data_IF_076099990508
#
_entry.id   IF_076099990508
#
_cell.length_a   1.000
_cell.length_b   1.000
_cell.length_c   1.000
_cell.angle_alpha   90.00
_cell.angle_beta   90.00
_cell.angle_gamma   90.00
#
_symmetry.space_group_name_H-M   'P 1'
#
loop_
_entity.id
_entity.type
_entity.pdbx_description
1 polymer ?
#
# COMPACT_ATOMS: atom_id res chain seq x y z
N UNK A 1 -14.88 -110.18 24.14
CA UNK A 1 -13.75 -110.11 24.81
C UNK A 1 -13.67 -109.10 26.06
N UNK A 2 -13.76 -110.07 27.16
CA UNK A 2 -14.47 -110.47 28.99
C UNK A 2 -12.84 -109.10 29.24
N UNK A 3 -13.30 -107.50 29.50
CA UNK A 3 -12.43 -106.75 30.33
C UNK A 3 -12.90 -107.50 31.28
N UNK A 4 -11.36 -107.75 32.00
CA UNK A 4 -11.48 -108.09 33.44
C UNK A 4 -11.97 -107.22 34.61
N UNK A 5 -13.03 -107.24 35.46
CA UNK A 5 -13.31 -106.64 36.16
C UNK A 5 -12.60 -105.83 37.12
N UNK A 6 -11.17 -106.32 37.42
CA UNK A 6 -9.83 -105.39 37.47
C UNK A 6 -9.40 -104.36 36.96
N UNK A 7 -9.91 -104.72 35.27
CA UNK A 7 -9.42 -103.58 34.45
C UNK A 7 -10.30 -101.80 34.78
N UNK A 8 -11.25 -102.54 34.39
CA UNK A 8 -12.89 -101.85 34.96
C UNK A 8 -12.56 -100.83 36.11
N UNK A 9 -12.34 -101.78 37.11
CA UNK A 9 -12.17 -101.15 38.23
C UNK A 9 -11.02 -100.05 38.44
N UNK A 10 -10.04 -100.32 37.81
CA UNK A 10 -8.95 -99.46 37.86
C UNK A 10 -9.07 -98.54 36.75
N UNK A 11 -9.73 -98.09 35.87
CA UNK A 11 -10.06 -97.45 34.92
C UNK A 11 -11.01 -96.24 35.75
N UNK A 12 -11.98 -96.81 36.51
CA UNK A 12 -13.25 -95.89 37.64
C UNK A 12 -12.39 -95.31 38.10
N UNK A 13 -10.98 -96.04 38.79
CA UNK A 13 -10.33 -95.27 40.33
C UNK A 13 -9.78 -94.49 39.18
N UNK A 14 -9.23 -94.54 38.32
CA UNK A 14 -8.19 -93.16 37.44
C UNK A 14 -9.59 -92.41 36.86
N UNK A 15 -10.15 -93.01 36.52
CA UNK A 15 -11.37 -91.63 36.23
C UNK A 15 -12.08 -90.43 37.37
N UNK A 16 -11.96 -91.37 38.06
CA UNK A 16 -12.26 -90.06 39.45
C UNK A 16 -11.26 -89.67 40.09
N UNK A 17 -9.99 -89.95 39.64
CA UNK A 17 -8.83 -89.29 40.19
C UNK A 17 -8.63 -88.17 39.64
N UNK A 18 -8.46 -88.04 38.07
CA UNK A 18 -8.70 -87.39 37.07
C UNK A 18 -9.88 -86.16 37.04
N UNK A 19 -11.33 -86.59 37.20
CA UNK A 19 -11.94 -85.91 38.05
C UNK A 19 -12.02 -84.84 39.06
N UNK A 20 -11.26 -85.80 39.87
CA UNK A 20 -11.12 -84.90 41.42
C UNK A 20 -9.47 -83.63 40.68
N UNK A 21 -8.58 -84.12 40.26
CA UNK A 21 -7.84 -83.35 39.59
C UNK A 21 -8.28 -82.07 38.51
N UNK A 22 -9.39 -82.10 37.78
CA UNK A 22 -9.91 -81.52 36.62
C UNK A 22 -10.51 -80.34 37.91
N UNK A 23 -11.38 -80.89 38.87
CA UNK A 23 -11.99 -79.96 39.51
C UNK A 23 -11.04 -79.12 40.34
N UNK A 24 -10.10 -79.54 40.70
CA UNK A 24 -9.03 -78.79 41.46
C UNK A 24 -8.23 -77.85 40.31
N UNK A 25 -7.84 -78.20 39.62
CA UNK A 25 -7.34 -77.24 38.73
C UNK A 25 -8.20 -76.06 37.77
N UNK A 26 -10.01 -76.50 37.76
CA UNK A 26 -10.58 -74.94 37.68
C UNK A 26 -10.66 -74.34 38.91
N UNK A 27 -10.82 -74.93 39.64
CA UNK A 27 -10.82 -74.02 41.34
C UNK A 27 -9.57 -73.36 40.86
N UNK A 28 -8.44 -73.56 40.98
CA UNK A 28 -7.24 -73.01 40.67
C UNK A 28 -7.09 -71.37 39.30
N UNK A 29 -7.66 -72.50 38.09
CA UNK A 29 -7.36 -71.21 37.14
C UNK A 29 -8.87 -69.91 37.66
N UNK A 30 -9.96 -70.62 38.69
CA UNK A 30 -10.95 -69.45 38.95
C UNK A 30 -10.11 -68.80 40.02
N UNK A 31 -9.25 -68.84 40.80
CA UNK A 31 -8.49 -68.32 41.88
C UNK A 31 -7.42 -67.64 41.14
N UNK A 32 -6.94 -68.14 40.17
CA UNK A 32 -5.76 -66.94 39.45
C UNK A 32 -6.55 -66.01 38.49
N UNK A 33 -7.55 -66.04 37.65
CA UNK A 33 -8.73 -65.56 37.47
C UNK A 33 -8.91 -64.21 38.43
N UNK A 34 -8.97 -64.58 39.54
CA UNK A 34 -9.96 -63.57 40.69
C UNK A 34 -8.13 -62.87 41.01
N UNK A 35 -6.95 -63.38 40.80
CA UNK A 35 -5.95 -62.53 40.87
C UNK A 35 -5.61 -61.75 39.92
N UNK A 36 -5.61 -61.88 38.81
CA UNK A 36 -5.37 -61.75 37.87
C UNK A 36 -6.47 -60.03 37.54
N UNK A 37 -7.70 -60.73 37.91
CA UNK A 37 -8.99 -59.28 38.76
C UNK A 37 -8.38 -58.35 38.89
N UNK A 38 -8.13 -58.95 40.52
CA UNK A 38 -7.50 -58.17 41.59
C UNK A 38 -6.71 -57.86 40.86
N UNK A 39 -5.59 -57.60 40.58
CA UNK A 39 -3.99 -57.01 39.83
C UNK A 39 -3.77 -56.34 39.28
N UNK A 40 -5.48 -56.72 37.88
CA UNK A 40 -5.74 -55.45 36.69
C UNK A 40 -6.51 -54.19 37.51
N UNK A 41 -7.53 -54.60 39.10
CA UNK A 41 -8.18 -53.70 39.69
C UNK A 41 -6.87 -53.12 39.89
N UNK A 42 -5.98 -53.33 41.08
CA UNK A 42 -4.54 -52.83 41.61
C UNK A 42 -4.08 -51.72 40.81
N UNK A 43 -3.76 -52.26 39.42
CA UNK A 43 -3.02 -51.69 38.22
C UNK A 43 -3.51 -50.56 38.11
N UNK A 44 -4.96 -50.38 37.98
CA UNK A 44 -5.55 -49.48 37.67
C UNK A 44 -6.19 -48.28 38.62
N UNK A 45 -6.03 -49.10 40.22
CA UNK A 45 -6.05 -48.15 41.33
C UNK A 45 -4.79 -47.52 41.93
N UNK A 46 -3.57 -48.04 41.08
CA UNK A 46 -2.25 -47.39 41.27
C UNK A 46 -2.16 -45.84 41.24
N UNK A 47 -3.20 -45.16 40.12
CA UNK A 47 -2.47 -44.16 39.88
C UNK A 47 -3.89 -43.63 41.08
N UNK A 48 -3.56 -42.64 41.80
CA UNK A 48 -3.53 -41.82 42.91
C UNK A 48 -4.94 -40.75 42.04
N UNK A 49 -6.15 -40.80 43.16
CA UNK A 49 -6.70 -39.35 42.57
C UNK A 49 -6.30 -38.08 42.30
N UNK A 50 -5.10 -38.01 42.60
CA UNK A 50 -3.90 -36.73 42.10
C UNK A 50 -3.60 -37.22 41.06
N UNK A 51 -3.13 -38.04 40.35
CA UNK A 51 -2.37 -38.13 39.25
C UNK A 51 -3.04 -37.77 38.16
N UNK A 52 -4.43 -38.62 38.04
CA UNK A 52 -6.12 -38.35 37.19
C UNK A 52 -5.87 -37.42 37.05
N UNK A 53 -6.52 -36.61 37.65
CA UNK A 53 -6.54 -35.12 38.38
C UNK A 53 -5.27 -34.17 37.68
N UNK A 54 -4.38 -34.76 37.69
CA UNK A 54 -2.62 -33.75 37.47
C UNK A 54 -2.89 -34.06 36.12
N UNK A 55 -3.39 -35.29 35.07
CA UNK A 55 -2.99 -35.75 33.98
C UNK A 55 -4.33 -34.80 33.13
N UNK A 56 -5.59 -34.90 33.90
CA UNK A 56 -6.77 -34.19 32.89
C UNK A 56 -6.26 -33.09 32.78
N UNK A 57 -5.89 -32.40 34.20
CA UNK A 57 -5.47 -31.10 34.16
C UNK A 57 -4.78 -30.28 33.06
N UNK A 58 -3.80 -31.35 33.04
CA UNK A 58 -2.57 -31.03 31.52
C UNK A 58 -2.38 -30.63 30.63
N UNK A 59 -3.72 -32.34 30.50
CA UNK A 59 -4.50 -32.69 28.84
C UNK A 59 -5.40 -31.00 28.54
N UNK A 60 -5.76 -30.70 29.76
CA UNK A 60 -7.12 -29.50 29.37
C UNK A 60 -6.24 -27.94 29.03
N UNK A 61 -4.89 -27.99 29.58
CA UNK A 61 -4.23 -27.17 29.76
C UNK A 61 -3.23 -26.89 28.11
N UNK A 62 -3.02 -28.35 28.10
CA UNK A 62 -2.45 -28.44 26.59
C UNK A 62 -3.13 -28.22 25.32
N UNK A 63 -4.36 -28.49 25.81
CA UNK A 63 -5.43 -28.14 24.42
C UNK A 63 -5.94 -26.59 24.22
N UNK A 64 -6.29 -26.13 25.45
CA UNK A 64 -6.13 -24.73 25.97
C UNK A 64 -4.74 -23.93 24.60
N UNK A 65 -3.50 -24.42 25.15
CA UNK A 65 -2.44 -23.93 24.13
C UNK A 65 -2.49 -24.25 22.74
N UNK A 66 -3.45 -25.04 22.56
CA UNK A 66 -3.55 -25.22 21.23
C UNK A 66 -4.47 -24.32 20.23
N UNK A 67 -5.34 -23.80 21.00
CA UNK A 67 -6.52 -22.95 20.74
C UNK A 67 -5.93 -21.58 20.37
N UNK A 68 -4.46 -20.79 20.98
CA UNK A 68 -3.83 -20.27 20.11
C UNK A 68 -3.31 -19.78 19.07
N UNK A 69 -3.43 -20.94 18.30
CA UNK A 69 -2.88 -21.27 16.83
C UNK A 69 -4.22 -20.43 16.28
N UNK A 70 -5.14 -20.59 16.47
CA UNK A 70 -6.04 -19.47 15.56
C UNK A 70 -6.04 -17.86 15.97
N UNK A 71 -5.21 -17.77 17.24
CA UNK A 71 -4.91 -16.21 17.03
C UNK A 71 -3.77 -15.94 16.74
N UNK A 72 -2.85 -16.90 16.78
CA UNK A 72 -1.53 -16.63 15.29
C UNK A 72 -1.78 -16.80 14.22
N UNK A 73 -3.02 -16.99 13.69
CA UNK A 73 -3.54 -17.03 12.27
C UNK A 73 -4.40 -15.56 11.63
N UNK A 74 -4.85 -15.35 13.04
CA UNK A 74 -5.62 -13.82 12.71
C UNK A 74 -4.12 -12.94 12.97
N UNK A 75 -3.56 -12.73 13.87
CA UNK A 75 -2.05 -11.56 13.56
C UNK A 75 -1.19 -11.89 12.44
N UNK A 76 -1.06 -13.23 11.72
CA UNK A 76 -0.46 -13.10 10.88
C UNK A 76 -1.25 -12.97 9.38
N UNK A 77 -2.44 -12.71 9.54
CA UNK A 77 -3.20 -11.99 8.82
C UNK A 77 -2.99 -10.85 8.68
N UNK A 78 -3.41 -9.75 9.93
CA UNK A 78 -3.28 -8.63 10.41
C UNK A 78 -1.96 -8.32 9.69
N UNK A 79 -0.70 -8.87 9.90
CA UNK A 79 0.63 -8.48 9.23
C UNK A 79 0.78 -8.51 7.56
N UNK A 80 0.02 -9.24 6.93
CA UNK A 80 0.07 -9.46 5.76
C UNK A 80 -0.45 -7.76 5.13
N UNK A 81 -1.44 -7.87 5.85
CA UNK A 81 -2.85 -6.52 5.73
C UNK A 81 -1.66 -5.82 5.57
N UNK A 82 -1.03 -5.39 6.83
CA UNK A 82 0.15 -4.29 6.76
C UNK A 82 0.78 -3.93 6.02
N UNK A 83 1.58 -5.00 5.28
CA UNK A 83 2.64 -5.06 4.63
C UNK A 83 1.88 -4.90 3.33
N UNK A 84 0.82 -5.47 3.04
CA UNK A 84 0.11 -4.64 1.42
C UNK A 84 -0.35 -3.30 1.72
N UNK A 85 -0.60 -2.44 2.80
CA UNK A 85 -0.82 -1.18 3.14
C UNK A 85 0.68 -0.97 2.61
N UNK A 86 1.55 -0.12 3.33
CA UNK A 86 2.85 -0.10 2.99
C UNK A 86 3.37 -0.04 1.62
N UNK A 87 3.06 -1.34 1.02
CA UNK A 87 2.98 -1.27 -0.49
C UNK A 87 2.14 0.10 -1.28
N UNK A 88 1.06 -0.09 -0.98
CA UNK A 88 0.19 1.10 -1.63
C UNK A 88 0.36 2.50 -1.07
N UNK A 89 1.32 2.35 0.26
CA UNK A 89 1.33 4.13 0.40
C UNK A 89 3.05 4.45 -0.59
N UNK A 90 3.57 3.60 -0.64
CA UNK A 90 4.85 4.30 -1.40
C UNK A 90 4.63 4.17 -3.00
N UNK A 91 3.52 3.30 -3.58
CA UNK A 91 2.47 4.24 -4.82
C UNK A 91 2.34 5.30 -4.57
N UNK A 92 1.36 5.49 -3.58
CA UNK A 92 0.59 6.98 -3.01
C UNK A 92 1.85 7.76 -3.25
N UNK A 93 2.54 7.75 -2.37
CA UNK A 93 4.05 8.90 -2.68
C UNK A 93 4.89 9.28 -4.09
N UNK A 94 4.54 7.99 -4.63
CA UNK A 94 5.07 8.19 -6.55
C UNK A 94 4.14 9.01 -7.32
N UNK A 95 3.04 8.87 -6.83
CA UNK A 95 1.60 9.86 -7.65
C UNK A 95 1.60 11.31 -6.83
N UNK A 96 2.00 11.39 -6.07
CA UNK A 96 2.62 12.44 -5.06
C UNK A 96 3.17 13.38 -5.97
N UNK A 97 4.48 13.02 -6.22
CA UNK A 97 5.61 13.40 -6.74
C UNK A 97 5.20 14.08 -8.01
N UNK A 98 4.90 12.97 -8.97
CA UNK A 98 4.08 13.40 -10.18
C UNK A 98 3.43 14.51 -10.46
N UNK A 99 2.57 14.55 -9.80
CA UNK A 99 0.81 15.70 -9.48
C UNK A 99 1.81 16.98 -9.02
N UNK A 100 2.70 16.76 -7.94
CA UNK A 100 3.23 17.96 -7.60
C UNK A 100 4.43 18.50 -8.81
N UNK A 101 5.02 17.91 -9.37
CA UNK A 101 5.47 18.52 -10.78
C UNK A 101 4.60 18.66 -12.33
N UNK A 102 3.59 18.04 -11.85
CA UNK A 102 2.32 18.56 -13.21
C UNK A 102 2.05 20.32 -12.67
N UNK A 103 1.64 20.05 -11.28
CA UNK A 103 1.27 21.60 -10.30
C UNK A 103 2.12 22.38 -10.80
N UNK A 104 3.13 22.27 -11.12
CA UNK A 104 4.64 23.46 -11.08
C UNK A 104 4.71 23.82 -12.87
N UNK A 105 4.12 22.53 -13.58
CA UNK A 105 4.37 22.72 -15.13
C UNK A 105 3.11 23.91 -15.30
N UNK A 106 2.44 24.12 -14.60
CA UNK A 106 0.60 24.47 -14.84
C UNK A 106 1.02 25.89 -14.47
N UNK A 107 1.69 25.97 -13.24
CA UNK A 107 2.11 27.76 -12.61
C UNK A 107 3.04 27.74 -13.92
N UNK A 108 4.15 27.27 -14.13
CA UNK A 108 4.92 28.03 -15.33
C UNK A 108 4.10 28.26 -16.27
N UNK A 109 3.49 27.17 -17.38
CA UNK A 109 2.40 27.72 -17.82
C UNK A 109 1.80 29.19 -18.03
N UNK A 110 0.92 29.51 -17.20
CA UNK A 110 0.22 30.52 -16.57
C UNK A 110 0.94 31.33 -16.53
N UNK A 111 2.47 31.82 -15.88
CA UNK A 111 3.38 32.58 -16.18
C UNK A 111 3.47 33.23 -17.42
N UNK A 112 3.85 31.79 -18.14
CA UNK A 112 3.96 32.33 -19.51
C UNK A 112 2.71 32.87 -20.54
N UNK A 113 2.13 32.38 -20.46
CA UNK A 113 0.20 32.98 -20.55
C UNK A 113 0.05 34.33 -20.48
N UNK A 114 0.41 34.74 -19.53
CA UNK A 114 0.34 36.39 -18.85
C UNK A 114 1.27 36.93 -19.25
N UNK A 115 2.74 36.27 -19.97
CA UNK A 115 3.94 37.33 -20.44
C UNK A 115 3.38 37.27 -21.93
N UNK A 116 2.80 36.37 -22.49
CA UNK A 116 2.03 36.43 -23.93
C UNK A 116 0.83 37.48 -24.10
N UNK A 117 0.09 37.46 -23.06
CA UNK A 117 -0.82 38.43 -23.15
C UNK A 117 -0.49 39.95 -22.84
N UNK A 118 0.47 39.98 -21.82
CA UNK A 118 1.20 41.31 -22.39
C UNK A 118 1.64 41.68 -23.79
N UNK A 119 2.57 40.89 -24.00
CA UNK A 119 2.71 41.19 -25.29
C UNK A 119 2.11 41.72 -26.06
N UNK A 120 0.44 40.62 -26.55
CA UNK A 120 -0.35 40.92 -27.27
C UNK A 120 -1.01 42.16 -26.55
N UNK A 121 -1.36 42.59 -25.64
CA UNK A 121 -1.44 44.32 -25.45
C UNK A 121 -0.42 45.12 -25.87
N UNK A 122 0.51 45.05 -26.01
CA UNK A 122 1.64 45.94 -26.47
C UNK A 122 1.59 45.86 -28.09
N UNK A 123 1.64 44.51 -28.68
CA UNK A 123 0.89 44.55 -30.42
C UNK A 123 -0.13 44.84 -30.92
N UNK A 124 -1.12 44.62 -30.20
CA UNK A 124 -2.86 45.73 -30.37
C UNK A 124 -2.71 47.22 -29.96
N UNK A 125 -2.22 47.84 -29.03
CA UNK A 125 -2.13 49.03 -28.76
C UNK A 125 -0.94 49.69 -29.89
N UNK A 126 0.25 49.36 -30.40
CA UNK A 126 0.66 49.59 -31.62
C UNK A 126 0.03 49.32 -32.94
N UNK A 127 -1.10 48.89 -33.00
CA UNK A 127 -2.36 48.82 -34.43
C UNK A 127 -3.28 49.56 -34.08
N UNK A 128 -3.51 49.78 -32.91
CA UNK A 128 -4.54 50.93 -32.71
C UNK A 128 -3.85 52.22 -32.81
N UNK A 129 -2.58 52.59 -32.59
CA UNK A 129 -1.63 54.00 -32.84
C UNK A 129 -1.48 53.97 -34.64
N UNK A 130 -1.09 52.87 -35.42
CA UNK A 130 -1.07 53.04 -36.38
C UNK A 130 -2.54 52.82 -37.21
N UNK A 131 -3.37 52.94 -37.21
CA UNK A 131 -4.53 53.01 -37.49
C UNK A 131 -5.13 54.56 -37.18
N UNK A 132 -4.82 55.55 -36.36
CA UNK A 132 -5.03 56.62 -35.89
C UNK A 132 -4.17 57.45 -36.82
N UNK A 133 -3.00 56.74 -37.29
CA UNK A 133 -2.18 57.87 -37.63
C UNK A 133 -2.70 57.73 -39.10
N UNK A 134 -3.03 56.65 -39.95
CA UNK A 134 -3.41 56.58 -41.12
C UNK A 134 -4.39 57.26 -41.11
N UNK A 135 -5.86 57.32 -40.16
CA UNK A 135 -7.24 57.95 -40.15
C UNK A 135 -7.02 59.52 -40.77
N UNK A 136 -5.73 59.94 -39.78
CA UNK A 136 -5.17 61.44 -39.72
C UNK A 136 -4.78 61.73 -41.33
N UNK A 137 -4.30 60.82 -42.34
CA UNK A 137 -3.43 60.75 -43.49
C UNK A 137 -4.29 61.18 -44.25
N UNK A 138 -5.81 60.06 -44.08
CA UNK A 138 -7.11 59.69 -44.84
C UNK A 138 -7.88 61.31 -45.17
N UNK A 139 -7.87 61.74 -44.34
CA UNK A 139 -8.91 63.30 -43.75
C UNK A 139 -7.53 64.29 -43.85
N UNK A 140 -6.28 64.10 -44.43
CA UNK A 140 -5.38 64.87 -45.10
C UNK A 140 -5.74 65.08 -46.58
N UNK A 141 -5.68 63.72 -47.25
CA UNK A 141 -6.27 63.18 -48.70
C UNK A 141 -7.15 64.01 -48.82
N UNK A 142 -8.39 63.53 -48.14
CA UNK A 142 -9.61 64.08 -48.84
C UNK A 142 -9.34 65.47 -48.63
N UNK A 143 -8.93 66.17 -47.57
CA UNK A 143 -9.08 67.66 -47.53
C UNK A 143 -8.29 68.27 -48.82
N UNK A 144 -6.85 67.60 -49.26
CA UNK A 144 -6.28 68.04 -50.62
C UNK A 144 -7.40 67.62 -51.96
N UNK A 145 -8.25 66.82 -51.99
CA UNK A 145 -9.22 66.34 -52.64
C UNK A 145 -9.95 67.46 -53.05
N UNK A 146 -10.80 67.78 -51.78
CA UNK A 146 -11.39 69.43 -51.62
C UNK A 146 -11.36 70.28 -52.59
N UNK A 147 -9.94 70.15 -52.00
CA UNK A 147 -9.05 71.84 -52.60
C UNK A 147 -9.01 71.79 -53.95
N UNK A 148 -8.03 70.59 -54.23
CA UNK A 148 -7.94 70.40 -55.93
C UNK A 148 -9.22 70.40 -56.89
N UNK A 149 -10.50 69.68 -56.19
CA UNK A 149 -11.73 70.04 -56.53
C UNK A 149 -12.09 71.07 -56.94
N UNK A 150 -12.40 72.15 -56.15
CA UNK A 150 -12.40 73.70 -56.08
C UNK A 150 -11.63 74.15 -56.57
N UNK A 151 -10.14 73.94 -56.72
CA UNK A 151 -9.01 74.30 -58.02
C UNK A 151 -9.34 74.50 -59.39
N UNK A 152 -9.59 72.93 -59.08
CA UNK A 152 -10.01 72.50 -61.09
C UNK A 152 -11.66 73.29 -61.86
N UNK A 153 -12.54 73.24 -60.38
CA UNK A 153 -14.12 73.80 -60.87
C UNK A 153 -13.44 75.34 -61.24
N UNK A 154 -12.74 75.97 -60.38
CA UNK A 154 -12.26 77.41 -60.78
C UNK A 154 -12.03 77.60 -62.28
N UNK A 155 -10.77 76.35 -62.26
CA UNK A 155 -10.19 76.42 -63.84
C UNK A 155 -11.40 76.29 -65.11
N UNK A 156 -12.14 75.29 -64.64
CA UNK A 156 -13.08 74.72 -66.09
C UNK A 156 -14.11 76.22 -65.85
N UNK A 157 -14.33 76.89 -65.05
CA UNK A 157 -14.88 78.36 -64.62
C UNK A 157 -14.32 79.27 -65.67
N UNK A 158 -13.49 80.07 -65.56
CA UNK A 158 -12.25 80.26 -66.21
C UNK A 158 -11.96 79.94 -67.53
N UNK A 159 -11.62 78.96 -67.84
CA UNK A 159 -11.69 78.22 -69.32
C UNK A 159 -12.93 78.65 -70.23
N UNK A 160 -14.05 78.12 -69.45
CA UNK A 160 -15.39 79.08 -70.22
C UNK A 160 -15.37 80.11 -70.83
N UNK A 161 -15.18 80.74 -69.65
CA UNK A 161 -14.81 82.69 -69.66
C UNK A 161 -13.89 82.73 -70.94
N UNK A 162 -12.70 82.47 -70.96
CA UNK A 162 -12.12 82.48 -72.18
C UNK A 162 -12.17 81.75 -73.85
N UNK A 163 -13.76 80.99 -73.85
CA UNK A 163 -14.12 81.08 -74.98
C UNK A 163 -13.58 79.81 -75.52
N UNK A 164 -13.36 80.31 -77.00
CA UNK A 164 -12.45 79.39 -78.45
C UNK A 164 -11.03 79.24 -77.71
N UNK A 165 -10.17 80.25 -76.61
CA UNK A 165 -8.79 79.70 -76.81
C UNK A 165 -9.13 79.49 -75.56
N UNK A 166 -10.22 78.98 -74.65
CA UNK A 166 -9.95 78.01 -73.61
C UNK A 166 -10.55 76.55 -73.52
N UNK A 167 -11.26 76.10 -74.91
CA UNK A 167 -11.48 74.94 -74.78
C UNK A 167 -10.01 73.45 -74.34
N UNK A 168 -8.98 73.52 -74.73
CA UNK A 168 -8.68 72.55 -74.40
C UNK A 168 -7.83 72.57 -72.87
N UNK A 169 -8.51 73.71 -72.07
CA UNK A 169 -7.82 74.10 -70.70
C UNK A 169 -9.30 73.74 -69.80
N UNK A 170 -10.45 73.62 -70.76
CA UNK A 170 -11.07 73.34 -69.96
C UNK A 170 -11.35 71.44 -69.92
N UNK A 171 -10.89 71.05 -70.53
CA UNK A 171 -10.65 69.54 -70.92
C UNK A 171 -10.16 68.97 -69.46
N UNK A 172 -8.69 70.00 -69.60
CA UNK A 172 -7.56 69.30 -68.21
C UNK A 172 -8.44 69.66 -67.19
N UNK A 173 -9.01 70.55 -66.88
CA UNK A 173 -9.86 71.00 -65.79
C UNK A 173 -10.86 69.80 -65.61
N UNK A 174 -11.80 69.62 -65.91
CA UNK A 174 -12.81 68.38 -65.88
C UNK A 174 -11.95 67.04 -65.71
N UNK A 175 -11.57 66.53 -66.14
CA UNK A 175 -10.17 65.71 -65.86
C UNK A 175 -9.43 65.87 -64.30
N UNK A 176 -8.97 66.92 -63.73
CA UNK A 176 -8.47 66.69 -62.76
C UNK A 176 -9.57 67.22 -61.61
N UNK A 177 -10.49 67.63 -61.94
CA UNK A 177 -11.74 67.60 -61.08
C UNK A 177 -12.77 65.77 -60.68
N UNK A 178 -12.65 65.24 -61.81
CA UNK A 178 -12.88 63.73 -61.97
C UNK A 178 -11.95 63.25 -60.95
N UNK A 179 -10.59 63.66 -60.96
CA UNK A 179 -9.36 62.73 -60.39
C UNK A 179 -9.69 63.01 -58.68
N UNK A 180 -10.03 64.52 -58.53
CA UNK A 180 -10.16 64.59 -57.51
C UNK A 180 -11.84 64.12 -56.59
N UNK A 181 -12.43 63.93 -57.42
CA UNK A 181 -14.12 63.38 -57.10
C UNK A 181 -13.27 61.64 -56.52
N UNK A 182 -12.42 61.04 -57.33
CA UNK A 182 -12.63 59.74 -57.06
C UNK A 182 -11.32 59.27 -55.90
N UNK A 183 -10.44 60.50 -55.94
CA UNK A 183 -9.47 60.45 -54.96
C UNK A 183 -10.21 60.69 -53.13
N UNK A 184 -11.15 61.51 -53.35
CA UNK A 184 -12.31 61.56 -52.53
C UNK A 184 -12.94 60.48 -52.06
N UNK A 185 -13.63 59.68 -52.98
CA UNK A 185 -14.18 58.87 -52.92
C UNK A 185 -13.17 57.18 -52.38
N UNK A 186 -11.76 57.32 -52.88
CA UNK A 186 -11.09 56.17 -52.39
C UNK A 186 -10.67 56.35 -50.85
N UNK A 187 -10.18 57.62 -50.64
CA UNK A 187 -9.97 57.84 -49.44
C UNK A 187 -11.10 58.15 -48.10
N UNK A 188 -12.61 58.17 -48.36
CA UNK A 188 -13.73 57.22 -48.17
C UNK A 188 -13.49 55.97 -47.78
N UNK A 189 -13.39 55.16 -48.46
CA UNK A 189 -12.98 53.57 -48.33
C UNK A 189 -12.09 53.62 -47.32
N UNK A 190 -10.82 53.93 -47.85
CA UNK A 190 -10.12 53.29 -46.44
C UNK A 190 -10.18 54.04 -45.50
N UNK A 191 -10.74 55.38 -45.12
CA UNK A 191 -11.09 55.52 -43.64
C UNK A 191 -12.41 54.81 -42.89
N UNK A 192 -13.09 54.11 -43.99
CA UNK A 192 -14.42 52.94 -43.09
C UNK A 192 -13.08 51.95 -43.07
N UNK A 193 -12.35 51.28 -43.52
CA UNK A 193 -11.37 49.88 -43.64
C UNK A 193 -10.60 50.47 -42.34
N UNK A 194 -10.05 51.81 -41.72
CA UNK A 194 -9.79 52.15 -40.73
C UNK A 194 -10.42 51.60 -39.42
N UNK A 195 -11.50 52.45 -39.36
CA UNK A 195 -12.60 52.69 -38.60
C UNK A 195 -12.66 50.93 -38.46
N UNK A 196 -12.70 50.16 -39.02
CA UNK A 196 -13.30 48.70 -38.80
C UNK A 196 -12.37 47.77 -38.20
N UNK A 197 -10.94 48.71 -38.43
CA UNK A 197 -9.65 47.76 -38.24
C UNK A 197 -9.69 48.58 -36.47
N UNK A 198 -9.77 49.56 -35.85
CA UNK A 198 -9.98 49.95 -34.48
C UNK A 198 -10.75 49.56 -33.84
N UNK A 199 -12.18 49.29 -34.79
CA UNK A 199 -13.27 48.25 -33.74
C UNK A 199 -12.89 46.73 -33.44
N UNK A 200 -12.17 46.41 -34.28
CA UNK A 200 -11.52 44.97 -34.49
C UNK A 200 -10.39 44.70 -33.12
N UNK A 201 -9.71 46.20 -32.95
CA UNK A 201 -8.72 46.33 -32.48
C UNK A 201 -8.93 46.28 -30.57
N UNK A 202 -10.05 47.22 -30.68
CA UNK A 202 -11.01 47.26 -29.31
C UNK A 202 -11.64 45.82 -28.88
N UNK A 203 -12.15 45.18 -29.56
CA UNK A 203 -13.21 43.91 -29.05
C UNK A 203 -11.82 43.15 -28.63
N UNK A 204 -10.41 43.00 -29.80
CA UNK A 204 -9.37 41.82 -28.93
C UNK A 204 -9.08 42.33 -27.93
N UNK A 205 -9.00 43.63 -27.57
CA UNK A 205 -8.14 44.10 -26.00
C UNK A 205 -9.22 43.44 -24.86
N UNK A 206 -10.47 43.74 -25.39
CA UNK A 206 -11.90 43.33 -24.49
C UNK A 206 -11.38 41.26 -24.22
N UNK A 207 -11.30 40.87 -24.72
CA UNK A 207 -10.73 39.43 -25.03
C UNK A 207 -9.44 39.04 -24.07
N UNK A 208 -8.89 40.29 -24.47
CA UNK A 208 -7.16 40.18 -23.56
C UNK A 208 -7.60 39.83 -22.26
N UNK A 209 -8.53 40.78 -22.04
CA UNK A 209 -8.82 41.51 -20.70
C UNK A 209 -9.34 40.27 -19.61
N UNK A 210 -10.72 39.25 -20.49
CA UNK A 210 -11.18 38.37 -19.70
C UNK A 210 -10.24 37.20 -19.68
N UNK A 211 -9.36 36.91 -20.61
CA UNK A 211 -8.72 35.89 -20.55
C UNK A 211 -7.23 36.12 -19.43
N UNK A 212 -6.72 37.52 -19.33
CA UNK A 212 -6.39 37.73 -18.29
C UNK A 212 -6.52 37.68 -16.72
N UNK A 213 -7.90 38.04 -16.70
CA UNK A 213 -8.44 37.45 -15.43
C UNK A 213 -8.48 36.11 -15.35
N UNK A 214 -9.38 35.16 -16.31
CA UNK A 214 -9.12 33.89 -16.10
C UNK A 214 -8.10 33.39 -15.44
N UNK A 215 -6.78 33.52 -16.43
CA UNK A 215 -5.46 33.25 -15.85
C UNK A 215 -5.06 33.53 -14.55
N UNK A 216 -5.59 34.64 -13.73
CA UNK A 216 -5.44 34.98 -12.74
C UNK A 216 -6.22 33.94 -11.45
N UNK A 217 -7.36 34.27 -11.82
CA UNK A 217 -8.08 33.12 -10.76
C UNK A 217 -8.05 31.67 -10.81
N UNK A 218 -7.56 31.42 -12.56
CA UNK A 218 -6.46 30.18 -12.43
C UNK A 218 -5.29 29.75 -11.31
N UNK A 219 -4.66 31.02 -11.13
CA UNK A 219 -3.33 30.91 -10.37
C UNK A 219 -3.86 30.82 -8.39
N UNK A 220 -4.70 31.68 -8.28
CA UNK A 220 -5.08 31.39 -7.44
C UNK A 220 -5.36 30.07 -6.49
N UNK A 221 -6.36 29.15 -7.99
CA UNK A 221 -6.58 27.64 -7.86
C UNK A 221 -5.63 26.80 -7.82
N UNK A 222 -4.76 27.17 -8.59
CA UNK A 222 -3.49 26.15 -8.64
C UNK A 222 -2.87 26.20 -6.96
N UNK A 223 -2.63 27.72 -6.67
CA UNK A 223 -1.97 28.10 -5.05
C UNK A 223 -2.35 27.38 -4.74
N UNK A 224 -4.01 27.03 -3.79
CA UNK A 224 -4.55 26.48 -2.97
C UNK A 224 -4.35 24.85 -3.88
N UNK A 225 -4.82 24.24 -4.60
CA UNK A 225 -4.25 22.96 -4.72
C UNK A 225 -3.22 22.79 -3.87
N UNK A 226 -1.80 23.59 -4.64
CA UNK A 226 -0.75 23.28 -3.96
C UNK A 226 -0.48 23.25 -2.31
N UNK A 227 -1.33 24.31 -1.87
CA UNK A 227 -1.37 24.14 0.21
C UNK A 227 -2.04 22.66 0.10
N UNK A 228 -3.32 22.23 -0.43
CA UNK A 228 -4.09 21.19 -0.71
C UNK A 228 -3.32 19.84 -0.39
N UNK A 229 -2.23 19.69 -1.40
CA UNK A 229 -1.31 19.03 -2.12
C UNK A 229 0.10 18.76 -0.80
N UNK A 230 0.20 19.83 -0.21
CA UNK A 230 1.00 19.64 0.91
C UNK A 230 0.52 19.18 2.18
N UNK A 231 -0.74 19.40 2.39
CA UNK A 231 -1.54 18.84 3.30
C UNK A 231 -1.65 17.09 3.55
N UNK A 232 -1.58 16.82 1.73
CA UNK A 232 -1.79 15.56 1.68
C UNK A 232 -0.55 14.48 2.25
N UNK A 233 0.82 15.31 1.24
CA UNK A 233 1.80 14.53 1.93
C UNK A 233 2.16 14.54 3.03
N UNK A 234 1.90 15.78 3.74
CA UNK A 234 2.05 15.33 5.21
C UNK A 234 1.27 14.50 6.03
N UNK A 235 0.15 13.82 5.20
CA UNK A 235 -0.72 13.26 6.20
C UNK A 235 -0.27 11.69 5.68
N UNK A 236 0.11 11.72 4.02
CA UNK A 236 0.57 9.81 3.86
C UNK A 236 2.06 9.71 4.23
N UNK A 237 2.98 11.07 4.63
CA UNK A 237 4.20 10.43 5.62
C UNK A 237 3.92 9.69 7.33
N UNK A 238 2.74 10.65 7.54
CA UNK A 238 2.54 10.20 9.18
C UNK A 238 1.79 9.01 8.96
N UNK A 239 1.37 8.33 7.84
CA UNK A 239 0.25 7.20 7.37
C UNK A 239 1.62 6.02 7.81
N UNK A 240 2.49 6.08 6.52
CA UNK A 240 3.72 6.00 6.33
C UNK A 240 4.24 5.41 7.73
N UNK A 241 5.35 6.47 8.86
CA UNK A 241 5.58 6.00 10.28
C UNK A 241 4.61 5.44 10.37
N UNK A 242 3.12 5.31 10.78
CA UNK A 242 1.97 4.31 11.43
C UNK A 242 2.04 3.04 11.24
N UNK A 243 2.22 2.82 10.00
CA UNK A 243 2.26 1.20 9.57
C UNK A 243 3.72 1.03 9.46
N UNK A 244 4.95 1.43 9.47
CA UNK A 244 6.14 1.10 9.64
C UNK A 244 6.05 0.43 11.31
N UNK A 245 5.82 1.34 12.21
CA UNK A 245 5.08 1.12 13.32
C UNK A 245 4.39 -0.16 14.12
N UNK A 246 3.24 -0.24 13.01
CA UNK A 246 2.90 -1.40 13.15
C UNK A 246 2.55 -2.73 12.47
N UNK A 247 3.57 -2.30 11.42
CA UNK A 247 3.77 -3.74 10.71
C UNK A 247 5.18 -4.49 11.55
N UNK A 248 6.16 -3.59 12.63
CA UNK A 248 7.03 -4.18 13.33
C UNK A 248 6.56 -4.90 14.32
N UNK A 249 5.44 -4.36 14.64
CA UNK A 249 4.57 -4.50 16.39
C UNK A 249 3.85 -5.76 16.13
N UNK A 250 3.21 -6.18 14.71
CA UNK A 250 2.69 -7.58 14.31
C UNK A 250 3.52 -8.57 13.73
N UNK A 251 5.08 -8.12 13.51
CA UNK A 251 5.76 -8.51 12.71
C UNK A 251 6.06 -9.58 14.14
N UNK A 252 6.45 -8.86 15.42
CA UNK A 252 6.70 -9.49 16.45
C UNK A 252 6.01 -10.12 17.47
N UNK A 253 4.78 -9.63 17.58
CA UNK A 253 3.60 -10.62 17.94
C UNK A 253 3.42 -11.50 16.89
N UNK A 254 3.80 -12.04 16.06
CA UNK A 254 3.41 -12.69 15.05
C UNK A 254 4.26 -13.88 15.42
N UNK A 255 5.93 -13.67 15.42
CA UNK A 255 7.16 -14.65 16.03
C UNK A 255 6.92 -15.33 17.02
N UNK A 256 6.39 -13.99 18.50
CA UNK A 256 6.43 -14.25 19.59
C UNK A 256 4.85 -15.89 19.96
N UNK A 257 3.91 -15.43 19.16
CA UNK A 257 3.01 -16.33 19.20
C UNK A 257 3.01 -17.79 17.93
N UNK A 258 4.32 -17.62 17.33
CA UNK A 258 4.96 -18.98 16.23
C UNK A 258 5.38 -19.52 17.77
N UNK A 259 6.04 -19.41 18.67
CA UNK A 259 6.68 -19.70 19.01
C UNK A 259 6.08 -19.94 20.82
N UNK A 260 5.23 -19.59 20.93
CA UNK A 260 3.76 -19.92 22.14
C UNK A 260 3.55 -21.41 21.48
N UNK A 261 3.19 -21.49 20.42
CA UNK A 261 2.66 -22.64 19.69
C UNK A 261 3.80 -23.47 18.96
N UNK A 262 4.18 -23.38 18.98
CA UNK A 262 5.55 -24.45 18.32
C UNK A 262 5.78 -25.17 19.85
N UNK A 263 6.25 -24.71 21.13
CA UNK A 263 6.40 -24.97 22.84
C UNK A 263 5.26 -25.75 23.34
N UNK A 264 3.64 -25.33 22.89
CA UNK A 264 2.57 -25.90 22.72
C UNK A 264 2.57 -27.13 22.65
N UNK A 265 2.99 -27.16 20.85
CA UNK A 265 3.04 -28.93 19.70
C UNK A 265 3.91 -29.97 20.77
N UNK A 266 4.87 -29.15 20.99
CA UNK A 266 6.07 -29.56 21.65
C UNK A 266 5.55 -30.55 22.97
N UNK A 267 4.73 -29.77 23.74
CA UNK A 267 4.48 -30.51 25.07
C UNK A 267 3.31 -31.59 24.61
N UNK A 268 2.55 -31.22 23.53
CA UNK A 268 1.71 -31.87 23.27
C UNK A 268 1.72 -33.40 22.76
N UNK A 269 2.92 -33.42 21.48
CA UNK A 269 3.81 -34.25 21.28
C UNK A 269 4.57 -35.25 22.58
N UNK A 270 5.24 -34.32 23.41
CA UNK A 270 5.40 -35.06 24.70
C UNK A 270 4.43 -36.01 25.49
N UNK A 271 3.40 -35.71 25.63
CA UNK A 271 2.16 -35.83 26.09
C UNK A 271 1.41 -37.05 25.13
N UNK A 272 1.49 -37.19 23.92
CA UNK A 272 1.21 -38.11 23.11
C UNK A 272 -0.29 -37.50 22.42
N UNK A 273 -0.49 -36.28 22.71
CA UNK A 273 -1.88 -35.45 22.32
C UNK A 273 -1.60 -35.50 20.85
N UNK A 274 -0.43 -34.93 20.39
CA UNK A 274 -0.21 -34.75 19.01
C UNK A 274 0.67 -35.62 18.16
N UNK A 275 0.41 -36.66 17.33
CA UNK A 275 1.45 -37.44 16.63
C UNK A 275 2.26 -37.01 15.77
N UNK A 276 3.80 -36.52 16.69
CA UNK A 276 4.53 -35.72 15.60
C UNK A 276 6.03 -36.27 16.20
N UNK A 277 6.78 -36.45 15.62
CA UNK A 277 8.26 -36.83 15.82
C UNK A 277 9.23 -35.39 15.67
N UNK A 278 10.17 -35.85 17.01
CA UNK A 278 11.20 -34.78 16.42
C UNK A 278 12.08 -34.11 15.48
N UNK A 279 11.46 -34.93 14.26
CA UNK A 279 12.39 -34.43 12.70
C UNK A 279 11.08 -33.47 12.28
N UNK A 280 9.73 -33.87 12.90
CA UNK A 280 8.46 -32.82 12.25
C UNK A 280 8.52 -31.20 13.04
N UNK A 281 9.22 -31.26 13.75
CA UNK A 281 9.68 -29.72 14.36
C UNK A 281 10.75 -28.82 13.60
N UNK A 282 10.66 -27.58 13.07
CA UNK A 282 11.31 -26.50 12.78
C UNK A 282 12.49 -26.45 13.07
N UNK A 283 13.78 -26.75 12.81
CA UNK A 283 14.82 -25.74 13.49
C UNK A 283 14.55 -24.22 13.79
N UNK A 284 15.71 -23.74 14.58
CA UNK A 284 16.03 -22.28 14.91
C UNK A 284 16.44 -21.27 13.22
N UNK A 285 16.64 -22.07 12.19
CA UNK A 285 17.05 -21.43 11.20
C UNK A 285 16.02 -21.59 10.14
N UNK A 286 14.84 -22.25 9.93
CA UNK A 286 14.02 -22.59 9.18
C UNK A 286 12.76 -21.86 9.61
N UNK A 287 12.63 -21.30 11.26
CA UNK A 287 11.01 -20.63 11.50
C UNK A 287 11.30 -19.31 11.08
N UNK A 288 10.10 -18.85 10.87
CA UNK A 288 9.91 -17.42 10.63
C UNK A 288 10.90 -16.55 11.38
N UNK A 289 11.16 -16.44 12.39
CA UNK A 289 12.18 -15.64 13.43
C UNK A 289 13.67 -15.70 12.41
N UNK A 290 13.91 -16.99 12.42
CA UNK A 290 15.38 -17.77 11.85
C UNK A 290 15.74 -16.61 10.68
N UNK A 291 14.75 -16.83 9.34
CA UNK A 291 14.89 -16.33 8.24
C UNK A 291 15.07 -14.70 8.10
N UNK A 292 13.83 -14.45 8.77
CA UNK A 292 13.98 -12.89 9.09
C UNK A 292 15.23 -12.40 10.02
N UNK A 293 15.64 -13.36 10.75
CA UNK A 293 17.12 -13.02 11.72
C UNK A 293 17.90 -12.36 10.83
N UNK A 294 18.32 -13.52 9.62
CA UNK A 294 19.29 -13.59 8.73
C UNK A 294 18.89 -12.38 7.44
N UNK A 295 18.19 -12.10 7.30
CA UNK A 295 17.82 -11.45 6.45
C UNK A 295 17.42 -9.83 6.80
N UNK A 296 16.28 -9.67 6.51
CA UNK A 296 15.40 -8.18 6.83
C UNK A 296 16.02 -7.54 8.09
N UNK A 297 15.82 -8.82 9.30
CA UNK A 297 16.24 -8.30 10.21
C UNK A 297 17.68 -7.79 10.80
N UNK A 298 18.50 -8.35 10.24
CA UNK A 298 19.68 -7.59 9.81
C UNK A 298 19.99 -6.53 9.42
N UNK A 299 19.18 -6.23 8.14
CA UNK A 299 19.54 -5.25 7.33
C UNK A 299 18.95 -3.84 7.99
N UNK A 300 17.92 -4.00 9.00
CA UNK A 300 17.17 -3.09 9.96
C UNK A 300 17.26 -3.21 11.17
N UNK A 301 17.83 -3.75 11.92
CA UNK A 301 18.01 -4.24 13.45
C UNK A 301 19.30 -4.49 14.03
N UNK A 302 20.63 -4.79 12.68
CA UNK A 302 21.80 -5.54 12.82
C UNK A 302 22.74 -4.48 13.90
N UNK A 303 22.14 -3.18 14.51
CA UNK A 303 23.06 -2.47 15.29
C UNK A 303 22.49 -2.59 16.86
N UNK A 304 21.22 -3.06 16.56
CA UNK A 304 20.14 -3.20 17.56
C UNK A 304 21.24 -4.24 19.46
N UNK A 305 20.75 -3.84 20.23
CA UNK A 305 21.80 -4.77 21.17
C UNK A 305 20.65 -6.31 21.80
N UNK A 306 19.32 -5.45 21.87
CA UNK A 306 18.45 -6.60 21.61
C UNK A 306 18.42 -7.68 20.41
N UNK A 307 18.83 -7.20 19.19
CA UNK A 307 18.91 -8.10 18.29
C UNK A 307 19.74 -8.67 18.72
N UNK A 308 21.05 -8.54 18.14
CA UNK A 308 22.12 -9.38 18.51
C UNK A 308 22.31 -10.63 19.35
N UNK A 309 21.24 -10.02 20.46
CA UNK A 309 21.44 -10.80 21.59
C UNK A 309 20.54 -12.16 21.44
N UNK A 310 19.28 -11.84 20.56
CA UNK A 310 18.43 -13.06 20.16
C UNK A 310 18.86 -14.21 20.14
N UNK A 311 19.67 -14.51 19.55
CA UNK A 311 20.03 -15.39 18.32
C UNK A 311 20.43 -16.69 19.11
N UNK A 312 21.01 -16.87 20.32
CA UNK A 312 21.38 -17.52 21.33
C UNK A 312 20.09 -18.40 21.99
N UNK A 313 19.74 -17.43 22.98
CA UNK A 313 18.47 -17.98 23.83
C UNK A 313 17.52 -18.35 22.35
N UNK A 314 17.03 -18.17 21.23
CA UNK A 314 16.18 -18.75 20.21
C UNK A 314 16.85 -19.95 19.76
N UNK A 315 18.00 -19.95 19.66
CA UNK A 315 18.68 -21.43 19.24
C UNK A 315 18.19 -22.31 20.35
N UNK A 316 18.35 -22.02 21.77
CA UNK A 316 18.45 -22.42 22.89
C UNK A 316 17.03 -23.27 22.99
N UNK A 317 15.93 -22.55 22.65
CA UNK A 317 14.24 -22.45 22.76
C UNK A 317 14.10 -24.54 22.02
N UNK A 318 14.62 -24.08 20.47
CA UNK A 318 14.39 -25.11 19.39
C UNK A 318 15.18 -26.16 19.58
N UNK A 319 16.41 -26.02 20.63
CA UNK A 319 17.36 -27.23 20.81
C UNK A 319 16.94 -27.73 21.90
N UNK A 320 17.07 -27.50 22.92
CA UNK A 320 16.00 -27.87 24.21
C UNK A 320 14.73 -28.64 23.98
N UNK A 321 13.90 -27.81 23.36
CA UNK A 321 12.36 -29.00 22.53
C UNK A 321 12.55 -29.57 22.44
N UNK A 322 13.48 -30.05 21.17
CA UNK A 322 13.99 -30.79 20.72
C UNK A 322 14.56 -32.37 20.89
N UNK A 323 15.22 -31.78 21.85
CA UNK A 323 16.15 -33.16 23.08
C UNK A 323 15.17 -33.00 24.10
N UNK A 324 14.58 -32.50 25.04
CA UNK A 324 13.40 -32.99 25.48
C UNK A 324 12.68 -33.75 24.84
N UNK A 325 12.04 -33.56 23.61
CA UNK A 325 11.06 -34.76 22.77
C UNK A 325 11.89 -36.22 22.93
N UNK A 326 12.96 -35.85 22.10
CA UNK A 326 13.89 -37.21 21.41
C UNK A 326 14.00 -38.13 23.18
N UNK A 327 14.16 -37.10 24.29
CA UNK A 327 14.66 -38.14 25.68
C UNK A 327 12.85 -38.63 26.08
N UNK A 328 12.16 -38.50 25.86
CA UNK A 328 10.46 -38.92 25.76
C UNK A 328 10.40 -39.63 25.02
N UNK A 329 10.59 -39.57 23.69
CA UNK A 329 10.76 -40.81 22.76
C UNK A 329 11.17 -42.16 23.03
N UNK A 330 12.46 -42.05 23.38
CA UNK A 330 13.70 -43.42 24.44
C UNK A 330 12.97 -43.39 25.55
N UNK A 331 11.56 -43.22 26.33
CA UNK A 331 11.35 -43.08 27.63
C UNK A 331 12.31 -42.53 28.58
N UNK A 332 13.30 -41.59 28.64
CA UNK A 332 13.86 -40.91 29.48
C UNK A 332 13.53 -39.47 29.90
N UNK A 333 11.90 -40.21 30.23
CA UNK A 333 11.26 -38.49 30.72
C UNK A 333 11.90 -37.99 32.28
N UNK A 334 12.24 -38.49 32.95
CA UNK A 334 12.54 -37.77 33.85
C UNK A 334 14.10 -36.55 33.95
N UNK A 335 14.89 -37.18 32.77
CA UNK A 335 16.10 -36.17 32.07
C UNK A 335 15.25 -35.35 31.03
N UNK A 336 14.47 -35.47 30.56
CA UNK A 336 13.31 -34.21 29.59
C UNK A 336 13.32 -33.47 30.03
N UNK A 337 12.67 -33.52 31.60
CA UNK A 337 12.11 -32.55 32.67
C UNK A 337 13.34 -31.39 32.47
N UNK A 338 14.64 -31.83 32.67
CA UNK A 338 15.58 -30.50 32.79
C UNK A 338 15.76 -29.46 31.07
N UNK A 339 15.57 -30.28 30.08
CA UNK A 339 15.23 -29.76 28.77
C UNK A 339 14.33 -29.18 28.45
N UNK A 340 12.75 -29.46 29.34
CA UNK A 340 11.76 -28.60 29.01
C UNK A 340 11.91 -27.55 30.03
N UNK A 341 12.48 -27.10 31.18
CA UNK A 341 12.68 -25.87 31.87
C UNK A 341 13.79 -25.16 31.09
N UNK A 342 15.28 -25.53 30.54
CA UNK A 342 15.95 -24.72 29.96
C UNK A 342 15.05 -24.03 28.40
N UNK A 343 14.70 -24.82 28.23
CA UNK A 343 13.25 -24.15 26.99
C UNK A 343 12.66 -23.21 27.28
N UNK A 344 11.91 -23.20 28.25
CA UNK A 344 11.30 -22.28 28.76
C UNK A 344 11.99 -21.17 29.17
N UNK A 345 12.78 -21.11 29.91
CA UNK A 345 13.70 -20.29 30.87
C UNK A 345 14.69 -19.70 29.56
N UNK A 346 15.08 -19.78 28.23
CA UNK A 346 15.52 -19.46 27.11
C UNK A 346 14.38 -18.69 26.37
N UNK A 347 12.78 -19.43 26.42
CA UNK A 347 11.90 -18.45 25.59
C UNK A 347 11.52 -17.15 26.55
N UNK A 348 11.87 -17.26 27.68
CA UNK A 348 11.34 -15.87 28.03
C UNK A 348 12.36 -14.83 27.80
N UNK A 349 13.78 -15.38 27.97
CA UNK A 349 14.50 -14.43 27.36
C UNK A 349 14.26 -14.12 26.27
N UNK A 350 13.66 -14.73 25.30
CA UNK A 350 13.44 -14.63 23.75
C UNK A 350 12.14 -13.65 23.74
N UNK A 351 10.97 -14.04 24.61
CA UNK A 351 10.06 -13.05 25.13
C UNK A 351 10.13 -11.78 25.12
N UNK A 352 11.34 -11.44 25.89
CA UNK A 352 11.91 -10.37 26.98
C UNK A 352 12.31 -9.44 25.65
N UNK A 353 13.62 -9.93 24.66
CA UNK A 353 14.41 -9.49 23.71
C UNK A 353 13.68 -8.96 22.38
N UNK A 354 12.61 -9.81 22.43
CA UNK A 354 11.81 -9.29 20.96
C UNK A 354 10.69 -8.12 21.50
N UNK A 355 10.20 -7.74 22.81
CA UNK A 355 9.89 -6.71 23.40
C UNK A 355 10.80 -5.21 23.27
N UNK A 356 11.59 -6.06 23.61
CA UNK A 356 12.81 -4.76 23.42
C UNK A 356 12.76 -4.26 22.43
N UNK A 357 13.10 -5.29 21.04
CA UNK A 357 13.22 -5.03 19.71
C UNK A 357 12.26 -4.17 19.43
N UNK A 358 10.80 -3.88 19.92
CA UNK A 358 9.85 -3.05 19.57
C UNK A 358 9.39 -1.93 20.13
N UNK A 359 10.70 -1.37 20.78
CA UNK A 359 10.76 0.05 21.62
C UNK A 359 11.92 0.81 21.08
N UNK A 360 13.19 0.36 20.58
CA UNK A 360 13.83 0.56 19.73
C UNK A 360 14.04 0.32 18.09
#
# INVERSE_FOLDING_TARGET
MLVSRSKFDALSEQFFAIKEENKKLSQQISEMKSMEAESSVSNTAVQSEDEIFEGALLNSTVTCLLQVNGIRQSVLQSFQQIDAQNKSISELNTLFDVSSNALKNIVSGMNDLTSNMESMTGNISGLSVMAGNINTFVTTISKISDQTNLLALNAAIEAARAGEAGRGFSVVADEVRSLATNTNSSASEVAELVTSIIGRTDETVESVTEIQESNTLLSEGVEKLNSDYSNIISSSNSMKETIEVASTKTFIQTVKLDHIVWKGEVYAAALGILDKNVDDFADHTMCRLGLWYHDEGLEKYGKSSSFRQLDEPHKEVHRNGKEALALVMSGQKSEAIKYFKQMEDASVQVMSLLDSLSID
#
